data_IF_366727695066
#
_entry.id   IF_366727695066
#
_cell.length_a   1.000
_cell.length_b   1.000
_cell.length_c   1.000
_cell.angle_alpha   90.00
_cell.angle_beta   90.00
_cell.angle_gamma   90.00
#
_symmetry.space_group_name_H-M   'P 1'
#
loop_
_entity.id
_entity.type
_entity.pdbx_description
1 polymer ?
2 non-polymer ?
3 non-polymer ?
4 non-polymer ?
5 water ?
#
# COMPACT_ATOMS: atom_id res chain seq x y z
N UNK A 21 -14.59 -8.80 0.91
CA UNK A 21 -15.69 -8.73 -0.06
C UNK A 21 -16.44 -7.37 -0.13
N UNK A 22 -16.87 -6.78 1.02
CA UNK A 22 -17.39 -5.42 0.97
C UNK A 22 -16.53 -4.47 1.82
N UNK A 23 -16.55 -3.22 1.47
CA UNK A 23 -15.86 -2.19 2.16
C UNK A 23 -16.86 -1.29 2.86
N UNK A 24 -16.61 -1.06 4.15
CA UNK A 24 -17.41 -0.19 4.98
C UNK A 24 -16.54 0.92 5.50
N UNK A 25 -17.19 2.03 5.86
CA UNK A 25 -16.53 3.10 6.56
C UNK A 25 -15.98 2.53 7.87
N UNK A 26 -14.70 2.75 8.09
CA UNK A 26 -14.03 2.26 9.26
C UNK A 26 -14.54 2.93 10.53
N UNK A 27 -15.04 4.16 10.42
CA UNK A 27 -15.52 4.91 11.59
C UNK A 27 -16.90 4.53 12.07
N UNK A 28 -17.82 4.22 11.19
CA UNK A 28 -19.19 3.98 11.60
C UNK A 28 -19.82 2.73 10.99
N UNK A 29 -19.14 2.09 10.05
CA UNK A 29 -19.69 0.94 9.39
C UNK A 29 -20.57 1.09 8.18
N UNK A 30 -20.79 2.31 7.73
CA UNK A 30 -21.58 2.57 6.53
C UNK A 30 -21.03 1.75 5.37
N UNK A 31 -21.93 1.14 4.62
CA UNK A 31 -21.54 0.36 3.43
C UNK A 31 -21.14 1.31 2.32
N UNK A 32 -19.96 1.09 1.75
CA UNK A 32 -19.36 2.02 0.80
C UNK A 32 -19.09 1.38 -0.57
N UNK A 33 -18.44 0.24 -0.61
CA UNK A 33 -18.08 -0.35 -1.90
C UNK A 33 -17.76 -1.84 -1.77
N UNK A 34 -17.20 -2.44 -2.83
CA UNK A 34 -16.96 -3.88 -2.93
C UNK A 34 -15.65 -4.11 -3.62
N UNK A 35 -15.00 -5.21 -3.23
CA UNK A 35 -13.75 -5.58 -3.85
C UNK A 35 -13.91 -5.76 -5.41
N UNK A 36 -15.06 -6.32 -5.77
CA UNK A 36 -15.40 -6.55 -7.18
C UNK A 36 -15.41 -5.25 -8.01
N UNK A 37 -15.58 -4.10 -7.34
CA UNK A 37 -15.68 -2.83 -8.01
C UNK A 37 -14.35 -2.07 -8.09
N UNK A 38 -13.26 -2.67 -7.65
CA UNK A 38 -11.96 -2.02 -7.82
C UNK A 38 -11.68 -1.83 -9.30
N UNK A 39 -11.05 -0.73 -9.66
CA UNK A 39 -10.80 -0.33 -11.04
C UNK A 39 -9.29 -0.07 -11.21
N UNK A 40 -8.60 -0.83 -12.08
CA UNK A 40 -7.18 -0.53 -12.37
C UNK A 40 -6.89 0.71 -13.24
N UNK A 41 -7.06 1.91 -12.70
CA UNK A 41 -6.76 3.17 -13.40
C UNK A 41 -5.25 3.30 -13.60
N UNK A 42 -4.85 3.52 -14.86
CA UNK A 42 -3.45 3.54 -15.22
C UNK A 42 -2.72 2.22 -14.97
N UNK A 43 -3.46 1.10 -14.96
CA UNK A 43 -2.88 -0.21 -14.67
C UNK A 43 -2.84 -0.65 -13.20
N UNK A 44 -3.29 0.17 -12.27
CA UNK A 44 -3.24 -0.22 -10.84
C UNK A 44 -4.41 0.41 -10.10
N UNK A 45 -5.12 -0.36 -9.28
CA UNK A 45 -6.18 0.22 -8.46
C UNK A 45 -5.62 1.11 -7.32
N UNK A 46 -4.37 0.85 -6.90
CA UNK A 46 -3.69 1.65 -5.85
C UNK A 46 -2.76 2.78 -6.37
N UNK A 47 -2.93 3.99 -5.85
CA UNK A 47 -2.13 5.16 -6.24
C UNK A 47 -1.78 5.91 -4.95
N UNK A 48 -0.50 6.09 -4.65
CA UNK A 48 -0.11 6.81 -3.45
C UNK A 48 0.23 8.25 -3.80
N UNK A 49 -0.45 9.19 -3.16
CA UNK A 49 -0.45 10.59 -3.62
C UNK A 49 -0.39 11.51 -2.43
N UNK A 50 0.05 12.75 -2.66
CA UNK A 50 0.03 13.78 -1.66
C UNK A 50 -0.69 15.03 -2.13
N UNK A 51 -1.37 15.69 -1.22
CA UNK A 51 -2.07 16.94 -1.49
C UNK A 51 -1.19 18.15 -1.17
N UNK A 52 -1.69 19.37 -1.39
CA UNK A 52 -0.79 20.54 -1.18
C UNK A 52 -0.42 20.74 0.30
N UNK A 53 -1.23 20.18 1.21
CA UNK A 53 -0.91 20.15 2.63
C UNK A 53 0.10 19.07 3.04
N UNK A 54 0.57 18.28 2.08
CA UNK A 54 1.56 17.25 2.31
C UNK A 54 1.00 15.97 2.88
N UNK A 55 -0.31 15.84 2.91
CA UNK A 55 -0.95 14.65 3.44
C UNK A 55 -0.82 13.56 2.40
N UNK A 56 -0.32 12.38 2.84
CA UNK A 56 -0.15 11.24 1.97
C UNK A 56 -1.45 10.41 2.06
N UNK A 57 -1.93 9.95 0.91
CA UNK A 57 -3.13 9.13 0.84
C UNK A 57 -2.77 7.96 -0.01
N UNK A 58 -3.25 6.81 0.43
CA UNK A 58 -3.18 5.61 -0.44
C UNK A 58 -4.57 5.42 -0.95
N UNK A 59 -4.73 5.70 -2.24
CA UNK A 59 -6.02 5.83 -2.86
C UNK A 59 -6.26 4.56 -3.66
N UNK A 60 -7.43 3.93 -3.44
CA UNK A 60 -7.88 2.84 -4.24
C UNK A 60 -8.97 3.38 -5.16
N UNK A 61 -8.89 3.04 -6.44
CA UNK A 61 -9.88 3.46 -7.41
C UNK A 61 -10.99 2.43 -7.53
N UNK A 62 -12.23 2.94 -7.56
CA UNK A 62 -13.40 2.11 -7.64
C UNK A 62 -14.27 2.67 -8.74
N UNK A 63 -14.86 1.74 -9.53
CA UNK A 63 -15.84 2.14 -10.51
C UNK A 63 -17.09 2.67 -9.90
N UNK A 64 -17.48 2.13 -8.74
CA UNK A 64 -18.73 2.46 -8.10
C UNK A 64 -18.54 2.52 -6.61
N UNK A 65 -19.39 3.29 -5.96
CA UNK A 65 -19.45 3.34 -4.48
C UNK A 65 -20.82 3.85 -4.15
N UNK A 66 -21.19 3.69 -2.90
CA UNK A 66 -22.47 4.13 -2.35
C UNK A 66 -22.24 4.64 -0.95
N UNK A 67 -23.23 5.26 -0.37
CA UNK A 67 -23.19 5.66 1.06
C UNK A 67 -22.34 6.91 1.34
N UNK A 68 -21.90 7.57 0.30
CA UNK A 68 -21.06 8.76 0.37
C UNK A 68 -21.96 9.97 0.23
N UNK A 69 -21.41 11.11 0.59
CA UNK A 69 -22.01 12.39 0.33
C UNK A 69 -20.92 13.20 -0.37
N UNK A 70 -21.20 13.62 -1.60
CA UNK A 70 -20.23 14.41 -2.37
C UNK A 70 -20.45 15.86 -2.12
N UNK A 71 -19.40 16.60 -1.80
CA UNK A 71 -19.58 17.99 -1.34
C UNK A 71 -18.81 18.95 -2.21
N UNK A 72 -19.41 20.13 -2.37
CA UNK A 72 -18.80 21.25 -3.08
C UNK A 72 -18.89 21.10 -4.58
N UNK A 73 -18.20 21.99 -5.26
CA UNK A 73 -18.26 22.05 -6.72
C UNK A 73 -17.03 21.30 -7.22
N UNK A 74 -17.11 20.62 -8.39
CA UNK A 74 -15.88 19.98 -8.88
C UNK A 74 -14.73 20.96 -9.12
N UNK A 75 -13.51 20.49 -8.92
CA UNK A 75 -12.33 21.32 -9.10
C UNK A 75 -11.29 20.49 -9.80
N UNK A 76 -10.61 21.08 -10.76
CA UNK A 76 -9.44 20.46 -11.40
C UNK A 76 -8.16 20.71 -10.63
N UNK A 77 -8.18 21.65 -9.68
CA UNK A 77 -6.92 22.12 -9.04
C UNK A 77 -6.20 20.97 -8.33
N UNK A 78 -4.95 20.78 -8.69
CA UNK A 78 -4.08 19.75 -8.11
C UNK A 78 -4.57 18.33 -8.37
N UNK A 79 -5.45 18.11 -9.35
CA UNK A 79 -5.98 16.81 -9.56
C UNK A 79 -4.88 15.80 -9.79
N UNK A 80 -4.98 14.65 -9.15
CA UNK A 80 -4.01 13.58 -9.32
C UNK A 80 -4.25 12.78 -10.56
N UNK A 81 -5.42 12.93 -11.21
CA UNK A 81 -5.74 12.08 -12.34
C UNK A 81 -6.02 13.01 -13.51
N UNK A 82 -5.17 12.90 -14.52
CA UNK A 82 -5.18 13.80 -15.67
C UNK A 82 -6.55 13.79 -16.30
N UNK A 83 -7.13 14.97 -16.53
CA UNK A 83 -8.41 15.12 -17.24
C UNK A 83 -9.63 15.07 -16.31
N UNK A 84 -9.43 14.81 -15.01
CA UNK A 84 -10.54 14.70 -14.07
C UNK A 84 -10.56 15.81 -13.08
N UNK A 85 -11.78 16.26 -12.77
CA UNK A 85 -12.05 17.18 -11.71
C UNK A 85 -12.59 16.37 -10.51
N UNK A 86 -12.30 16.83 -9.31
CA UNK A 86 -12.67 16.07 -8.12
C UNK A 86 -13.67 16.82 -7.29
N UNK A 87 -14.45 16.04 -6.57
CA UNK A 87 -15.28 16.54 -5.47
C UNK A 87 -14.96 15.68 -4.26
N UNK A 88 -14.97 16.28 -3.10
CA UNK A 88 -14.69 15.58 -1.87
C UNK A 88 -15.86 14.62 -1.55
N UNK A 89 -15.54 13.38 -1.21
CA UNK A 89 -16.51 12.36 -0.82
C UNK A 89 -16.39 12.10 0.68
N UNK A 90 -17.42 12.48 1.41
CA UNK A 90 -17.56 12.12 2.83
C UNK A 90 -18.39 10.85 2.99
N UNK A 91 -18.16 10.13 4.08
CA UNK A 91 -19.13 9.16 4.52
C UNK A 91 -20.44 9.86 4.72
N UNK A 92 -21.50 9.35 4.09
CA UNK A 92 -22.84 9.93 4.23
C UNK A 92 -23.43 9.79 5.59
N UNK A 93 -22.87 8.88 6.39
CA UNK A 93 -23.41 8.62 7.68
C UNK A 93 -22.69 9.44 8.75
N UNK A 94 -21.36 9.30 8.82
CA UNK A 94 -20.62 9.93 9.88
C UNK A 94 -19.82 11.16 9.50
N UNK A 95 -19.71 11.45 8.22
CA UNK A 95 -19.01 12.68 7.78
C UNK A 95 -17.48 12.51 7.62
N UNK A 96 -16.94 11.31 7.87
CA UNK A 96 -15.49 11.05 7.71
C UNK A 96 -15.09 11.28 6.26
N UNK A 97 -13.94 11.90 6.03
CA UNK A 97 -13.44 12.06 4.67
C UNK A 97 -12.94 10.72 4.12
N UNK A 98 -13.64 10.16 3.15
CA UNK A 98 -13.30 8.85 2.60
C UNK A 98 -12.62 8.89 1.27
N UNK A 99 -12.61 10.05 0.61
CA UNK A 99 -11.87 10.21 -0.63
C UNK A 99 -12.50 11.26 -1.53
N UNK A 100 -12.52 10.95 -2.81
CA UNK A 100 -12.96 11.87 -3.84
C UNK A 100 -13.77 11.15 -4.90
N UNK A 101 -14.69 11.87 -5.51
CA UNK A 101 -15.33 11.42 -6.75
C UNK A 101 -14.70 12.23 -7.90
N UNK A 102 -14.35 11.53 -8.95
CA UNK A 102 -13.65 12.13 -10.10
C UNK A 102 -14.63 12.14 -11.28
N UNK A 103 -14.68 13.25 -12.00
CA UNK A 103 -15.57 13.43 -13.15
C UNK A 103 -14.96 14.36 -14.19
N UNK A 104 -15.64 14.51 -15.32
CA UNK A 104 -15.22 15.38 -16.40
C UNK A 104 -14.12 14.85 -17.29
N UNK A 105 -13.72 13.58 -17.08
CA UNK A 105 -12.65 12.97 -17.85
C UNK A 105 -13.18 12.05 -18.93
N UNK A 106 -12.36 11.11 -19.37
CA UNK A 106 -12.73 10.19 -20.48
C UNK A 106 -12.25 8.78 -20.17
N UNK A 107 -13.08 7.77 -20.43
CA UNK A 107 -12.66 6.36 -20.27
C UNK A 107 -12.02 6.04 -18.90
N UNK A 108 -12.78 6.05 -17.80
CA UNK A 108 -14.22 6.43 -17.78
C UNK A 108 -14.41 7.91 -17.51
N UNK A 109 -15.62 8.37 -17.69
CA UNK A 109 -15.97 9.76 -17.40
C UNK A 109 -15.83 10.06 -15.90
N UNK A 110 -16.21 9.11 -15.07
CA UNK A 110 -16.22 9.26 -13.64
C UNK A 110 -15.70 8.01 -12.93
N UNK A 111 -15.22 8.16 -11.68
CA UNK A 111 -14.83 7.02 -10.81
C UNK A 111 -14.61 7.61 -9.38
N UNK A 112 -14.42 6.73 -8.39
CA UNK A 112 -14.14 7.16 -7.05
C UNK A 112 -12.70 6.81 -6.68
N UNK A 113 -12.00 7.72 -5.98
CA UNK A 113 -10.70 7.39 -5.38
C UNK A 113 -10.91 7.44 -3.89
N UNK A 114 -10.91 6.28 -3.24
CA UNK A 114 -11.19 6.17 -1.82
C UNK A 114 -9.91 5.87 -1.05
N UNK A 115 -9.81 6.44 0.13
CA UNK A 115 -8.64 6.30 1.01
C UNK A 115 -8.74 4.94 1.71
N UNK A 116 -7.83 4.05 1.35
CA UNK A 116 -7.88 2.65 1.76
C UNK A 116 -7.93 2.52 3.29
N UNK A 117 -7.15 3.31 4.00
CA UNK A 117 -7.08 3.08 5.45
C UNK A 117 -8.25 3.72 6.19
N UNK A 118 -9.21 4.33 5.47
CA UNK A 118 -10.43 4.79 6.05
C UNK A 118 -11.59 3.83 5.85
N UNK A 119 -11.32 2.70 5.24
CA UNK A 119 -12.24 1.64 4.95
C UNK A 119 -11.88 0.38 5.73
N UNK A 120 -12.90 -0.46 5.94
CA UNK A 120 -12.74 -1.75 6.59
C UNK A 120 -13.36 -2.78 5.67
N UNK A 121 -12.67 -3.90 5.48
CA UNK A 121 -13.13 -4.94 4.55
C UNK A 121 -13.76 -6.13 5.34
N UNK A 122 -14.83 -6.69 4.81
CA UNK A 122 -15.51 -7.77 5.47
C UNK A 122 -16.60 -8.45 4.65
N UNK A 123 -17.28 -9.44 5.28
CA UNK A 123 -18.25 -10.26 4.57
C UNK A 123 -19.45 -9.46 4.05
N UNK A 124 -20.01 -9.88 2.91
CA UNK A 124 -21.30 -9.39 2.44
C UNK A 124 -22.38 -9.95 3.36
N UNK B 20 16.20 -4.46 15.12
CA UNK B 20 16.06 -4.74 16.59
C UNK B 20 14.61 -5.02 17.08
N UNK B 21 13.60 -4.99 16.21
CA UNK B 21 12.20 -4.76 16.66
C UNK B 21 11.24 -5.96 16.88
N UNK B 22 10.65 -6.08 18.05
CA UNK B 22 9.77 -7.21 18.35
C UNK B 22 8.41 -6.73 18.85
N UNK B 23 7.43 -7.58 18.76
CA UNK B 23 6.11 -7.34 19.22
C UNK B 23 5.82 -8.24 20.37
N UNK B 24 5.35 -7.66 21.46
CA UNK B 24 4.99 -8.38 22.68
C UNK B 24 3.53 -8.25 22.93
N UNK B 25 3.00 -9.21 23.67
CA UNK B 25 1.61 -9.13 24.11
C UNK B 25 1.52 -7.90 25.00
N UNK B 26 0.55 -7.05 24.69
CA UNK B 26 0.40 -5.80 25.43
C UNK B 26 -0.02 -6.06 26.89
N UNK B 27 -0.71 -7.17 27.13
CA UNK B 27 -1.22 -7.51 28.47
C UNK B 27 -0.17 -8.08 29.39
N UNK B 28 0.73 -8.95 28.92
CA UNK B 28 1.68 -9.57 29.82
C UNK B 28 3.14 -9.48 29.43
N UNK B 29 3.42 -8.96 28.25
CA UNK B 29 4.79 -8.75 27.83
C UNK B 29 5.46 -9.92 27.08
N UNK B 30 4.76 -11.02 26.89
CA UNK B 30 5.38 -12.19 26.27
C UNK B 30 5.73 -11.80 24.85
N UNK B 31 6.94 -12.13 24.39
CA UNK B 31 7.32 -12.00 22.99
C UNK B 31 6.46 -12.87 22.08
N UNK B 32 5.88 -12.23 21.06
CA UNK B 32 4.97 -12.89 20.14
C UNK B 32 5.53 -12.94 18.73
N UNK B 33 6.01 -11.81 18.22
CA UNK B 33 6.51 -11.82 16.86
C UNK B 33 7.56 -10.74 16.65
N UNK B 34 7.99 -10.60 15.41
CA UNK B 34 9.10 -9.72 15.03
C UNK B 34 8.73 -8.91 13.82
N UNK B 35 9.27 -7.71 13.77
CA UNK B 35 9.07 -6.85 12.61
C UNK B 35 9.58 -7.51 11.33
N UNK B 36 10.69 -8.23 11.45
CA UNK B 36 11.28 -8.99 10.33
C UNK B 36 10.28 -9.99 9.71
N UNK B 37 9.26 -10.41 10.47
CA UNK B 37 8.31 -11.38 10.01
C UNK B 37 7.04 -10.79 9.45
N UNK B 38 6.96 -9.46 9.32
CA UNK B 38 5.80 -8.87 8.69
C UNK B 38 5.67 -9.38 7.26
N UNK B 39 4.44 -9.61 6.86
CA UNK B 39 4.15 -10.31 5.64
C UNK B 39 3.15 -9.47 4.87
N UNK B 40 3.52 -8.99 3.65
CA UNK B 40 2.56 -8.17 2.87
C UNK B 40 1.51 -8.99 2.10
N UNK B 41 0.54 -9.55 2.81
CA UNK B 41 -0.57 -10.30 2.19
C UNK B 41 -1.45 -9.38 1.40
N UNK B 42 -1.69 -9.70 0.14
CA UNK B 42 -2.44 -8.83 -0.74
C UNK B 42 -1.77 -7.48 -0.98
N UNK B 43 -0.46 -7.40 -0.83
CA UNK B 43 0.29 -6.15 -1.00
C UNK B 43 0.47 -5.29 0.27
N UNK B 44 -0.11 -5.68 1.41
CA UNK B 44 -0.01 -4.84 2.62
C UNK B 44 -0.03 -5.72 3.86
N UNK B 45 0.87 -5.47 4.80
CA UNK B 45 0.83 -6.22 6.07
C UNK B 45 -0.36 -5.79 6.95
N UNK B 46 -0.89 -4.57 6.76
CA UNK B 46 -2.08 -4.09 7.48
C UNK B 46 -3.41 -4.29 6.72
N UNK B 47 -4.39 -4.88 7.41
CA UNK B 47 -5.73 -5.09 6.87
C UNK B 47 -6.68 -4.64 7.93
N UNK B 48 -7.52 -3.67 7.63
CA UNK B 48 -8.64 -3.34 8.49
C UNK B 48 -9.87 -4.07 8.05
N UNK B 49 -10.42 -4.86 8.96
CA UNK B 49 -11.43 -5.88 8.60
C UNK B 49 -12.55 -5.84 9.59
N UNK B 50 -13.70 -6.35 9.22
CA UNK B 50 -14.83 -6.57 10.14
C UNK B 50 -15.31 -8.02 10.06
N UNK B 51 -15.77 -8.55 11.21
CA UNK B 51 -16.34 -9.85 11.29
C UNK B 51 -17.86 -9.79 11.14
N UNK B 52 -18.55 -10.96 11.13
CA UNK B 52 -19.98 -10.95 10.86
C UNK B 52 -20.80 -10.26 11.99
N UNK B 53 -20.20 -10.19 13.18
CA UNK B 53 -20.78 -9.44 14.29
C UNK B 53 -20.57 -7.92 14.18
N UNK B 54 -19.88 -7.45 13.15
CA UNK B 54 -19.60 -6.04 12.96
C UNK B 54 -18.44 -5.51 13.81
N UNK B 55 -17.68 -6.36 14.42
CA UNK B 55 -16.48 -5.96 15.17
C UNK B 55 -15.34 -5.66 14.18
N UNK B 56 -14.69 -4.53 14.35
CA UNK B 56 -13.66 -4.03 13.45
C UNK B 56 -12.33 -4.30 14.04
N UNK B 57 -11.38 -4.85 13.27
CA UNK B 57 -10.04 -5.14 13.76
C UNK B 57 -9.02 -4.59 12.80
N UNK B 58 -7.92 -4.10 13.34
CA UNK B 58 -6.79 -3.74 12.53
C UNK B 58 -5.72 -4.82 12.68
N UNK B 59 -5.55 -5.59 11.62
CA UNK B 59 -4.76 -6.81 11.62
C UNK B 59 -3.46 -6.57 10.91
N UNK B 60 -2.37 -6.99 11.54
CA UNK B 60 -1.04 -7.03 10.89
C UNK B 60 -0.68 -8.49 10.61
N UNK B 61 -0.24 -8.77 9.41
CA UNK B 61 0.15 -10.12 9.02
C UNK B 61 1.61 -10.42 9.29
N UNK B 62 1.86 -11.60 9.87
CA UNK B 62 3.20 -12.04 10.20
C UNK B 62 3.36 -13.46 9.73
N UNK B 63 4.51 -13.83 9.19
CA UNK B 63 4.76 -15.18 8.72
C UNK B 63 4.78 -16.19 9.87
N UNK B 64 5.36 -15.80 10.99
CA UNK B 64 5.56 -16.66 12.12
C UNK B 64 5.23 -15.89 13.42
N UNK B 65 4.97 -16.65 14.47
CA UNK B 65 4.82 -16.11 15.79
C UNK B 65 5.21 -17.18 16.78
N UNK B 66 5.32 -16.79 18.04
CA UNK B 66 5.50 -17.72 19.14
C UNK B 66 4.72 -17.24 20.32
N UNK B 67 4.56 -18.14 21.28
CA UNK B 67 3.92 -17.79 22.54
C UNK B 67 2.41 -17.69 22.49
N UNK B 68 1.79 -18.06 21.37
CA UNK B 68 0.32 -18.09 21.24
C UNK B 68 -0.22 -19.47 21.57
N UNK B 69 -1.52 -19.56 21.73
CA UNK B 69 -2.25 -20.80 21.85
C UNK B 69 -3.39 -20.70 20.86
N UNK B 70 -3.44 -21.63 19.91
CA UNK B 70 -4.50 -21.68 18.93
C UNK B 70 -5.65 -22.49 19.42
N UNK B 71 -6.85 -21.98 19.21
CA UNK B 71 -8.03 -22.67 19.77
C UNK B 71 -9.00 -23.05 18.67
N UNK B 72 -9.58 -24.23 18.81
CA UNK B 72 -10.68 -24.65 17.95
C UNK B 72 -10.16 -25.31 16.70
N UNK B 73 -11.10 -25.73 15.86
CA UNK B 73 -10.79 -26.37 14.59
C UNK B 73 -10.74 -25.29 13.54
N UNK B 74 -9.89 -25.40 12.50
CA UNK B 74 -9.88 -24.34 11.49
C UNK B 74 -11.23 -24.16 10.80
N UNK B 75 -11.55 -22.93 10.39
CA UNK B 75 -12.79 -22.62 9.70
C UNK B 75 -12.49 -21.73 8.53
N UNK B 76 -13.12 -22.02 7.39
CA UNK B 76 -13.07 -21.14 6.23
C UNK B 76 -14.06 -19.99 6.29
N UNK B 77 -15.03 -20.11 7.19
CA UNK B 77 -16.20 -19.21 7.17
C UNK B 77 -15.80 -17.81 7.41
N UNK B 78 -16.20 -16.93 6.50
CA UNK B 78 -15.94 -15.49 6.59
C UNK B 78 -14.45 -15.12 6.60
N UNK B 79 -13.62 -16.02 6.09
CA UNK B 79 -12.20 -15.77 6.12
C UNK B 79 -11.87 -14.49 5.44
N UNK B 80 -10.99 -13.70 6.07
CA UNK B 80 -10.56 -12.46 5.44
C UNK B 80 -9.52 -12.68 4.35
N UNK B 81 -8.94 -13.87 4.26
CA UNK B 81 -7.90 -14.12 3.28
C UNK B 81 -8.28 -15.32 2.46
N UNK B 82 -8.59 -15.08 1.21
CA UNK B 82 -9.09 -16.12 0.29
C UNK B 82 -8.12 -17.29 0.27
N UNK B 83 -8.65 -18.50 0.45
CA UNK B 83 -7.90 -19.77 0.35
C UNK B 83 -7.33 -20.21 1.68
N UNK B 84 -7.58 -19.42 2.76
CA UNK B 84 -7.10 -19.78 4.07
C UNK B 84 -8.23 -20.02 5.04
N UNK B 85 -8.04 -21.00 5.91
CA UNK B 85 -8.91 -21.25 7.04
C UNK B 85 -8.23 -20.66 8.30
N UNK B 86 -9.03 -20.22 9.27
CA UNK B 86 -8.51 -19.56 10.44
C UNK B 86 -8.81 -20.30 11.70
N UNK B 87 -7.94 -20.08 12.67
CA UNK B 87 -8.17 -20.49 14.05
C UNK B 87 -7.89 -19.26 14.92
N UNK B 88 -8.60 -19.12 16.02
CA UNK B 88 -8.38 -18.06 16.97
C UNK B 88 -7.03 -18.23 17.70
N UNK B 89 -6.27 -17.17 17.80
CA UNK B 89 -4.96 -17.15 18.49
C UNK B 89 -5.04 -16.34 19.77
N UNK B 90 -4.89 -17.00 20.90
CA UNK B 90 -4.71 -16.33 22.22
C UNK B 90 -3.26 -16.23 22.61
N UNK B 91 -2.90 -15.23 23.41
CA UNK B 91 -1.63 -15.28 24.10
C UNK B 91 -1.61 -16.54 24.97
N UNK B 92 -0.57 -17.35 24.82
CA UNK B 92 -0.43 -18.60 25.56
C UNK B 92 -0.16 -18.39 27.02
N UNK B 93 0.32 -17.19 27.35
CA UNK B 93 0.68 -16.87 28.72
C UNK B 93 -0.49 -16.29 29.50
N UNK B 94 -1.15 -15.30 28.92
CA UNK B 94 -2.19 -14.60 29.65
C UNK B 94 -3.60 -14.77 29.12
N UNK B 95 -3.78 -15.34 27.94
CA UNK B 95 -5.14 -15.56 27.41
C UNK B 95 -5.73 -14.43 26.58
N UNK B 96 -5.00 -13.32 26.41
CA UNK B 96 -5.53 -12.19 25.61
C UNK B 96 -5.76 -12.61 24.15
N UNK B 97 -6.84 -12.19 23.54
CA UNK B 97 -7.12 -12.52 22.14
C UNK B 97 -6.24 -11.66 21.25
N UNK B 98 -5.23 -12.27 20.63
CA UNK B 98 -4.24 -11.53 19.87
C UNK B 98 -4.45 -11.59 18.39
N UNK B 99 -5.31 -12.48 17.91
CA UNK B 99 -5.64 -12.53 16.49
C UNK B 99 -6.03 -13.92 16.04
N UNK B 100 -5.52 -14.28 14.87
CA UNK B 100 -5.86 -15.53 14.19
C UNK B 100 -4.66 -16.12 13.52
N UNK B 101 -4.65 -17.46 13.39
CA UNK B 101 -3.67 -18.17 12.56
C UNK B 101 -4.41 -18.67 11.33
N UNK B 102 -3.78 -18.54 10.17
CA UNK B 102 -4.34 -18.86 8.87
C UNK B 102 -3.53 -20.04 8.31
N UNK B 103 -4.23 -21.01 7.71
CA UNK B 103 -3.62 -22.19 7.12
C UNK B 103 -4.43 -22.68 5.93
N UNK B 104 -3.85 -23.66 5.26
CA UNK B 104 -4.50 -24.34 4.14
C UNK B 104 -4.31 -23.64 2.80
N UNK B 105 -3.45 -22.62 2.75
CA UNK B 105 -3.16 -21.92 1.51
C UNK B 105 -1.85 -22.42 0.87
N UNK B 106 -1.35 -21.62 -0.08
CA UNK B 106 -0.02 -21.78 -0.68
C UNK B 106 0.66 -20.40 -0.72
N UNK B 107 1.97 -20.37 -0.50
CA UNK B 107 2.75 -19.13 -0.59
C UNK B 107 2.16 -17.94 0.22
N UNK B 108 2.20 -17.99 1.54
CA UNK B 108 2.70 -19.14 2.32
C UNK B 108 1.55 -20.09 2.68
N UNK B 109 1.91 -21.27 3.19
CA UNK B 109 0.90 -22.21 3.65
C UNK B 109 0.13 -21.68 4.84
N UNK B 110 0.86 -21.02 5.73
CA UNK B 110 0.33 -20.53 6.99
C UNK B 110 0.89 -19.15 7.31
N UNK B 111 0.14 -18.37 8.07
CA UNK B 111 0.57 -17.09 8.59
C UNK B 111 -0.36 -16.65 9.72
N UNK B 112 0.01 -15.59 10.44
CA UNK B 112 -0.79 -15.07 11.51
C UNK B 112 -1.32 -13.69 11.11
N UNK B 113 -2.55 -13.39 11.52
CA UNK B 113 -3.04 -12.01 11.47
C UNK B 113 -3.26 -11.60 12.90
N UNK B 114 -2.40 -10.72 13.38
CA UNK B 114 -2.42 -10.28 14.76
C UNK B 114 -3.01 -8.86 14.89
N UNK B 115 -3.78 -8.64 15.94
CA UNK B 115 -4.42 -7.39 16.24
C UNK B 115 -3.41 -6.39 16.76
N UNK B 116 -3.12 -5.38 15.95
CA UNK B 116 -2.03 -4.46 16.18
C UNK B 116 -2.16 -3.77 17.53
N UNK B 117 -3.36 -3.36 17.87
CA UNK B 117 -3.63 -2.65 19.14
C UNK B 117 -3.43 -3.50 20.39
N UNK B 118 -3.32 -4.81 20.23
CA UNK B 118 -3.10 -5.72 21.34
C UNK B 118 -1.67 -6.18 21.51
N UNK B 119 -0.81 -5.63 20.69
CA UNK B 119 0.63 -5.82 20.72
C UNK B 119 1.33 -4.52 21.13
N UNK B 120 2.52 -4.67 21.65
CA UNK B 120 3.38 -3.55 21.99
C UNK B 120 4.70 -3.79 21.30
N UNK B 121 5.13 -2.83 20.50
CA UNK B 121 6.36 -2.93 19.75
C UNK B 121 7.50 -2.29 20.49
N UNK B 122 8.66 -2.94 20.45
CA UNK B 122 9.84 -2.40 21.14
C UNK B 122 11.11 -3.14 20.75
N UNK B 123 12.28 -2.66 21.20
CA UNK B 123 13.54 -3.38 21.06
C UNK B 123 13.52 -4.75 21.73
N UNK B 124 14.22 -5.73 21.14
CA UNK B 124 14.44 -7.05 21.75
C UNK B 124 15.30 -6.96 22.97
N UNK C 21 3.45 16.17 -10.28
CA UNK C 21 4.56 17.16 -10.39
C UNK C 21 5.81 16.84 -9.53
N UNK C 22 5.69 16.43 -8.28
CA UNK C 22 6.87 16.05 -7.48
C UNK C 22 6.72 14.64 -6.96
N UNK C 23 7.84 13.93 -6.94
CA UNK C 23 7.84 12.52 -6.61
C UNK C 23 8.58 12.34 -5.30
N UNK C 24 7.94 11.62 -4.38
CA UNK C 24 8.42 11.44 -3.01
C UNK C 24 8.45 9.97 -2.70
N UNK C 25 9.25 9.60 -1.74
CA UNK C 25 9.21 8.24 -1.20
C UNK C 25 7.81 7.96 -0.62
N UNK C 26 7.24 6.87 -1.05
CA UNK C 26 5.90 6.43 -0.62
C UNK C 26 5.86 6.12 0.86
N UNK C 27 6.98 5.65 1.43
CA UNK C 27 7.02 5.21 2.84
C UNK C 27 7.14 6.38 3.81
N UNK C 28 7.94 7.41 3.49
CA UNK C 28 8.20 8.43 4.46
C UNK C 28 8.05 9.86 3.93
N UNK C 29 7.82 10.03 2.63
CA UNK C 29 7.61 11.32 2.07
C UNK C 29 8.84 12.09 1.60
N UNK C 30 10.03 11.51 1.74
CA UNK C 30 11.26 12.17 1.31
C UNK C 30 11.14 12.61 -0.13
N UNK C 31 11.54 13.87 -0.38
CA UNK C 31 11.48 14.44 -1.73
C UNK C 31 12.58 13.81 -2.55
N UNK C 32 12.23 13.29 -3.73
CA UNK C 32 13.17 12.55 -4.56
C UNK C 32 13.42 13.28 -5.87
N UNK C 33 12.34 13.63 -6.58
CA UNK C 33 12.51 14.17 -7.90
C UNK C 33 11.24 14.93 -8.39
N UNK C 34 11.23 15.09 -9.61
CA UNK C 34 10.13 15.90 -10.11
C UNK C 34 9.94 15.77 -11.60
N UNK C 35 8.78 15.94 -12.10
CA UNK C 35 8.29 15.74 -13.45
C UNK C 35 9.16 16.46 -14.46
N UNK C 36 9.61 17.67 -14.16
CA UNK C 36 10.54 18.42 -15.06
C UNK C 36 11.82 17.64 -15.39
N UNK C 37 12.22 16.71 -14.52
CA UNK C 37 13.44 15.95 -14.70
C UNK C 37 13.23 14.58 -15.29
N UNK C 38 12.00 14.26 -15.71
CA UNK C 38 11.76 12.99 -16.36
C UNK C 38 12.56 12.99 -17.64
N UNK C 39 13.11 11.83 -17.97
CA UNK C 39 14.10 11.68 -19.00
C UNK C 39 13.60 10.59 -19.93
N UNK C 40 13.35 10.92 -21.22
CA UNK C 40 12.85 9.88 -22.14
C UNK C 40 13.91 8.89 -22.66
N UNK C 41 14.37 7.97 -21.80
CA UNK C 41 15.31 6.93 -22.18
C UNK C 41 14.68 5.95 -23.14
N UNK C 42 15.33 5.72 -24.28
CA UNK C 42 14.75 4.89 -25.33
C UNK C 42 13.45 5.44 -25.90
N UNK C 43 13.23 6.76 -25.80
CA UNK C 43 11.99 7.39 -26.26
C UNK C 43 10.84 7.50 -25.25
N UNK C 44 10.99 6.96 -24.04
CA UNK C 44 9.89 7.04 -23.05
C UNK C 44 10.46 7.10 -21.64
N UNK C 45 9.95 8.00 -20.81
CA UNK C 45 10.37 8.07 -19.40
C UNK C 45 9.84 6.88 -18.59
N UNK C 46 8.74 6.25 -19.04
CA UNK C 46 8.20 5.05 -18.39
C UNK C 46 8.60 3.75 -19.09
N UNK C 47 9.05 2.78 -18.30
CA UNK C 47 9.45 1.47 -18.80
C UNK C 47 8.80 0.45 -17.93
N UNK C 48 8.06 -0.46 -18.55
CA UNK C 48 7.63 -1.65 -17.86
C UNK C 48 8.64 -2.75 -18.11
N UNK C 49 9.21 -3.27 -17.02
CA UNK C 49 10.35 -4.16 -17.09
C UNK C 49 10.13 -5.31 -16.13
N UNK C 50 10.85 -6.41 -16.39
CA UNK C 50 10.88 -7.51 -15.44
C UNK C 50 12.32 -7.80 -15.00
N UNK C 51 12.48 -8.17 -13.74
CA UNK C 51 13.76 -8.63 -13.22
C UNK C 51 13.95 -10.14 -13.55
N UNK C 52 15.08 -10.74 -13.17
CA UNK C 52 15.28 -12.13 -13.62
C UNK C 52 14.28 -13.12 -13.01
N UNK C 53 13.69 -12.75 -11.87
CA UNK C 53 12.60 -13.51 -11.26
C UNK C 53 11.24 -13.33 -11.94
N UNK C 54 11.15 -12.46 -12.96
CA UNK C 54 9.89 -12.18 -13.65
C UNK C 54 8.96 -11.23 -12.90
N UNK C 55 9.46 -10.56 -11.87
CA UNK C 55 8.71 -9.55 -11.16
C UNK C 55 8.67 -8.27 -12.01
N UNK C 56 7.48 -7.67 -12.11
CA UNK C 56 7.23 -6.52 -12.96
C UNK C 56 7.47 -5.23 -12.18
N UNK C 57 8.14 -4.27 -12.83
CA UNK C 57 8.30 -2.94 -12.30
C UNK C 57 7.88 -1.97 -13.37
N UNK C 58 7.25 -0.89 -12.95
CA UNK C 58 7.11 0.29 -13.77
C UNK C 58 8.17 1.28 -13.27
N UNK C 59 9.16 1.50 -14.14
CA UNK C 59 10.28 2.34 -13.86
C UNK C 59 10.10 3.69 -14.55
N UNK C 60 10.29 4.78 -13.80
CA UNK C 60 10.36 6.11 -14.39
C UNK C 60 11.80 6.59 -14.37
N UNK C 61 12.26 7.09 -15.51
CA UNK C 61 13.64 7.58 -15.61
C UNK C 61 13.72 9.07 -15.37
N UNK C 62 14.71 9.47 -14.57
CA UNK C 62 14.93 10.86 -14.21
C UNK C 62 16.38 11.21 -14.43
N UNK C 63 16.63 12.39 -14.96
CA UNK C 63 18.00 12.87 -15.13
C UNK C 63 18.65 13.19 -13.78
N UNK C 64 17.83 13.66 -12.84
CA UNK C 64 18.33 14.14 -11.56
C UNK C 64 17.45 13.67 -10.44
N UNK C 65 18.04 13.50 -9.25
CA UNK C 65 17.26 13.20 -8.07
C UNK C 65 18.05 13.61 -6.87
N UNK C 66 17.34 13.61 -5.73
CA UNK C 66 17.95 13.89 -4.44
C UNK C 66 17.32 12.99 -3.42
N UNK C 67 17.87 13.03 -2.21
CA UNK C 67 17.28 12.37 -1.08
C UNK C 67 17.53 10.88 -1.02
N UNK C 68 18.31 10.34 -1.95
CA UNK C 68 18.59 8.91 -2.03
C UNK C 68 19.93 8.65 -1.35
N UNK C 69 20.20 7.38 -1.11
CA UNK C 69 21.50 6.91 -0.72
C UNK C 69 21.83 5.79 -1.68
N UNK C 70 22.89 5.97 -2.46
CA UNK C 70 23.25 4.98 -3.49
C UNK C 70 24.23 4.02 -2.85
N UNK C 71 23.99 2.71 -2.99
CA UNK C 71 24.79 1.75 -2.21
C UNK C 71 25.44 0.72 -3.12
N UNK C 72 26.62 0.27 -2.73
CA UNK C 72 27.25 -0.91 -3.32
C UNK C 72 27.96 -0.61 -4.61
N UNK C 73 28.46 -1.64 -5.26
CA UNK C 73 29.31 -1.49 -6.43
C UNK C 73 28.43 -1.60 -7.67
N UNK C 74 28.74 -0.86 -8.75
CA UNK C 74 27.89 -1.01 -9.95
C UNK C 74 27.89 -2.43 -10.51
N UNK C 75 26.79 -2.80 -11.16
CA UNK C 75 26.66 -4.11 -11.78
C UNK C 75 25.97 -3.91 -13.12
N UNK C 76 26.48 -4.60 -14.15
CA UNK C 76 25.83 -4.70 -15.44
C UNK C 76 24.72 -5.75 -15.49
N UNK C 77 24.63 -6.62 -14.47
CA UNK C 77 23.85 -7.85 -14.58
C UNK C 77 22.39 -7.56 -14.83
N UNK C 78 21.83 -8.10 -15.91
CA UNK C 78 20.45 -7.90 -16.29
C UNK C 78 19.99 -6.44 -16.46
N UNK C 79 20.93 -5.53 -16.71
CA UNK C 79 20.59 -4.13 -16.80
C UNK C 79 19.51 -3.93 -17.85
N UNK C 80 18.53 -3.12 -17.51
CA UNK C 80 17.46 -2.80 -18.45
C UNK C 80 17.85 -1.76 -19.45
N UNK C 81 18.96 -1.08 -19.26
CA UNK C 81 19.33 0.01 -20.16
C UNK C 81 20.70 -0.28 -20.73
N UNK C 82 20.71 -0.48 -22.05
CA UNK C 82 21.91 -0.83 -22.78
C UNK C 82 23.00 0.18 -22.49
N UNK C 83 24.20 -0.32 -22.13
CA UNK C 83 25.39 0.51 -21.90
C UNK C 83 25.51 1.08 -20.48
N UNK C 84 24.56 0.74 -19.59
CA UNK C 84 24.59 1.25 -18.23
C UNK C 84 24.71 0.13 -17.22
N UNK C 85 25.49 0.39 -16.17
CA UNK C 85 25.54 -0.44 -14.97
C UNK C 85 24.68 0.25 -13.90
N UNK C 86 24.15 -0.54 -12.97
CA UNK C 86 23.22 -0.01 -11.96
C UNK C 86 23.79 -0.19 -10.58
N UNK C 87 23.36 0.70 -9.69
CA UNK C 87 23.58 0.58 -8.27
C UNK C 87 22.25 0.81 -7.57
N UNK C 88 22.04 0.21 -6.42
CA UNK C 88 20.80 0.29 -5.71
C UNK C 88 20.65 1.70 -5.11
N UNK C 89 19.46 2.28 -5.31
CA UNK C 89 19.13 3.58 -4.71
C UNK C 89 18.10 3.34 -3.58
N UNK C 90 18.52 3.62 -2.36
CA UNK C 90 17.61 3.65 -1.22
C UNK C 90 17.15 5.07 -0.89
N UNK C 91 15.97 5.19 -0.31
CA UNK C 91 15.60 6.42 0.31
C UNK C 91 16.61 6.75 1.42
N UNK C 92 17.18 7.95 1.37
CA UNK C 92 18.14 8.41 2.35
C UNK C 92 17.51 8.64 3.74
N UNK C 93 16.18 8.74 3.79
CA UNK C 93 15.51 9.04 5.02
C UNK C 93 15.06 7.80 5.75
N UNK C 94 14.42 6.90 5.02
CA UNK C 94 13.88 5.70 5.70
C UNK C 94 14.52 4.41 5.25
N UNK C 95 15.33 4.39 4.20
CA UNK C 95 15.97 3.14 3.75
C UNK C 95 15.16 2.29 2.74
N UNK C 96 13.96 2.71 2.37
CA UNK C 96 13.15 1.96 1.37
C UNK C 96 13.88 1.86 0.01
N UNK C 97 13.80 0.71 -0.63
CA UNK C 97 14.39 0.53 -1.97
C UNK C 97 13.53 1.25 -3.01
N UNK C 98 14.03 2.34 -3.57
CA UNK C 98 13.26 3.16 -4.50
C UNK C 98 13.61 2.93 -5.97
N UNK C 99 14.73 2.28 -6.22
CA UNK C 99 15.12 2.00 -7.59
C UNK C 99 16.62 1.88 -7.73
N UNK C 100 17.11 2.42 -8.84
CA UNK C 100 18.52 2.25 -9.21
C UNK C 100 19.08 3.55 -9.78
N UNK C 101 20.38 3.71 -9.62
CA UNK C 101 21.12 4.75 -10.31
C UNK C 101 21.92 4.05 -11.41
N UNK C 102 21.89 4.63 -12.60
CA UNK C 102 22.50 4.03 -13.79
C UNK C 102 23.69 4.90 -14.19
N UNK C 103 24.81 4.26 -14.52
CA UNK C 103 26.03 4.98 -14.88
C UNK C 103 26.83 4.17 -15.91
N UNK C 104 27.89 4.82 -16.38
CA UNK C 104 28.81 4.20 -17.34
C UNK C 104 28.38 4.32 -18.78
N UNK C 105 27.31 5.07 -19.06
CA UNK C 105 26.85 5.25 -20.44
C UNK C 105 27.30 6.58 -21.05
N UNK C 106 26.61 6.98 -22.11
CA UNK C 106 26.78 8.27 -22.79
C UNK C 106 25.39 8.85 -23.10
N UNK C 107 25.25 10.17 -22.96
CA UNK C 107 23.99 10.86 -23.33
C UNK C 107 22.72 10.22 -22.71
N UNK C 108 22.52 10.33 -21.39
CA UNK C 108 23.48 10.94 -20.44
C UNK C 108 24.43 9.88 -19.86
N UNK C 109 25.46 10.33 -19.17
CA UNK C 109 26.37 9.42 -18.50
C UNK C 109 25.67 8.62 -17.40
N UNK C 110 24.81 9.32 -16.67
CA UNK C 110 24.13 8.79 -15.51
C UNK C 110 22.68 9.24 -15.48
N UNK C 111 21.83 8.43 -14.84
CA UNK C 111 20.43 8.78 -14.61
C UNK C 111 19.85 7.86 -13.53
N UNK C 112 18.65 8.15 -13.08
CA UNK C 112 17.99 7.34 -12.05
C UNK C 112 16.79 6.64 -12.66
N UNK C 113 16.58 5.37 -12.32
CA UNK C 113 15.38 4.63 -12.77
C UNK C 113 14.67 4.26 -11.49
N UNK C 114 13.58 4.96 -11.21
CA UNK C 114 12.89 4.77 -9.92
C UNK C 114 11.59 4.00 -10.14
N UNK C 115 11.25 3.18 -9.15
CA UNK C 115 10.09 2.30 -9.21
C UNK C 115 8.85 3.15 -8.91
N UNK C 116 7.96 3.27 -9.90
CA UNK C 116 6.67 3.92 -9.75
C UNK C 116 5.91 3.54 -8.47
N UNK C 117 5.85 2.24 -8.18
CA UNK C 117 5.11 1.73 -7.04
C UNK C 117 5.70 2.12 -5.69
N UNK C 118 6.93 2.62 -5.69
CA UNK C 118 7.62 3.04 -4.46
C UNK C 118 7.58 4.52 -4.22
N UNK C 119 6.94 5.25 -5.14
CA UNK C 119 6.86 6.69 -5.13
C UNK C 119 5.43 7.16 -4.89
N UNK C 120 5.32 8.38 -4.41
CA UNK C 120 4.09 9.09 -4.27
C UNK C 120 4.22 10.41 -5.03
N UNK C 121 3.17 10.78 -5.74
CA UNK C 121 3.18 12.00 -6.55
C UNK C 121 2.33 13.05 -5.88
N UNK C 122 2.78 14.29 -5.93
CA UNK C 122 2.01 15.43 -5.42
C UNK C 122 2.37 16.77 -6.08
N UNK C 123 1.66 17.83 -5.72
CA UNK C 123 1.83 19.14 -6.34
C UNK C 123 3.22 19.74 -6.14
N UNK C 124 3.68 20.54 -7.10
CA UNK C 124 4.92 21.36 -6.91
C UNK C 124 4.99 22.14 -5.58
#
# INVERSE_FOLDING_TARGET
>A
AMPLDAGGQNSTQMVLAPGASIFRCRQCGQTISRRDWLLPMGGDHEHVVFNPAGMIFRVWCFSLAQGLRLIGAPSGEFSWFKGYDWTIALCGQCGSHLGWHYEGGSQPQTFFGLIKDRLAEGPAD
>B
AMPLDAGGQNSTQMVLAPGASIFRCRQCGQTISRRDWLLPMGGDHEHVVFNPAGMIFRVWCFSLAQGLRLIGAPSGEFSWFKGYDWTIALCGQCGSHLGWHYEGGSQPQTFFGLIKDRLAEGPAD
>C
AMPLDAGGQNSTQMVLAPGASIFRCRQCGQTISRRDWLLPMGGDHEHVVFNPAGMIFRVWCFSLAQGLRLIGAPSGEFSWFKGYDWTIALCGQCGSHLGWHYEGGSQPQTFFGLIKDRLAEGPAD
#
